data_IF_103637260885
#
_entry.id   IF_103637260885
#
_cell.length_a   1.000
_cell.length_b   1.000
_cell.length_c   1.000
_cell.angle_alpha   90.00
_cell.angle_beta   90.00
_cell.angle_gamma   90.00
#
_symmetry.space_group_name_H-M   'P 1'
#
loop_
_entity.id
_entity.type
_entity.pdbx_description
1 polymer ?
#
# COMPACT_ATOMS: atom_id res chain seq x y z
N UNK A 1 -57.95 -43.51 1.37
CA UNK A 1 -58.49 -44.45 0.59
C UNK A 1 -57.32 -44.24 -0.50
N UNK A 2 -56.38 -45.21 -0.42
CA UNK A 2 -55.94 -46.26 -1.56
C UNK A 2 -56.18 -46.15 -2.99
N UNK A 3 -54.78 -46.54 -3.45
CA UNK A 3 -53.86 -47.68 -3.46
C UNK A 3 -53.01 -47.34 -4.48
N UNK A 4 -51.77 -48.11 -4.18
CA UNK A 4 -50.56 -48.28 -5.36
C UNK A 4 -50.25 -48.27 -7.00
N UNK A 5 -49.40 -48.28 -7.33
CA UNK A 5 -48.47 -48.95 -7.94
C UNK A 5 -47.03 -48.42 -8.14
N UNK A 6 -46.26 -49.32 -7.85
CA UNK A 6 -45.49 -49.94 -8.28
C UNK A 6 -44.06 -49.11 -8.96
N UNK A 7 -43.04 -49.86 -7.92
CA UNK A 7 -41.74 -50.81 -8.70
C UNK A 7 -40.81 -50.17 -9.64
N UNK A 8 -39.52 -50.27 -9.42
CA UNK A 8 -38.65 -51.51 -8.94
C UNK A 8 -37.12 -51.01 -8.61
N UNK A 9 -36.37 -51.47 -7.31
CA UNK A 9 -35.89 -52.29 -7.14
C UNK A 9 -34.44 -52.05 -7.79
N UNK A 10 -32.84 -51.94 -7.50
CA UNK A 10 -32.48 -53.47 -6.80
C UNK A 10 -31.15 -52.67 -6.52
N UNK A 11 -30.47 -52.80 -5.13
CA UNK A 11 -30.80 -53.94 -3.96
C UNK A 11 -28.60 -54.46 -3.69
N UNK A 12 -28.75 -53.98 -2.56
CA UNK A 12 -27.24 -54.07 -1.90
C UNK A 12 -25.92 -55.07 -2.62
N UNK A 13 -24.73 -54.85 -1.80
CA UNK A 13 -24.36 -54.80 -0.31
C UNK A 13 -22.88 -54.71 -0.16
N UNK A 14 -22.00 -54.70 -0.11
CA UNK A 14 -20.78 -54.48 0.64
C UNK A 14 -19.98 -55.90 0.49
N UNK A 15 -18.24 -55.61 -0.18
CA UNK A 15 -17.38 -56.62 0.52
C UNK A 15 -16.09 -55.56 0.84
N UNK A 16 -15.85 -55.14 1.84
CA UNK A 16 -14.66 -55.11 2.31
C UNK A 16 -13.55 -56.21 2.30
N UNK A 17 -12.50 -56.20 1.49
CA UNK A 17 -11.49 -56.73 1.40
C UNK A 17 -10.21 -56.18 1.62
N UNK A 18 -9.68 -56.63 2.91
CA UNK A 18 -8.47 -56.36 3.50
C UNK A 18 -8.02 -57.06 2.59
N UNK A 19 -6.78 -57.15 1.87
CA UNK A 19 -5.59 -57.59 1.46
C UNK A 19 -4.25 -56.75 1.39
N UNK A 20 -3.09 -57.33 2.13
CA UNK A 20 -1.82 -56.25 2.12
C UNK A 20 -0.98 -57.41 1.38
N UNK A 21 -0.26 -57.04 0.34
CA UNK A 21 0.59 -57.78 -0.46
C UNK A 21 1.14 -56.87 -1.47
N UNK A 22 2.33 -56.59 -1.29
CA UNK A 22 3.27 -56.23 -2.48
C UNK A 22 3.57 -54.97 -2.53
N UNK A 23 5.54 -54.48 -2.43
CA UNK A 23 6.13 -53.20 -2.61
C UNK A 23 5.75 -52.69 -3.78
N UNK A 24 5.54 -51.23 -3.42
CA UNK A 24 6.39 -50.09 -4.73
C UNK A 24 5.84 -49.00 -3.79
N UNK A 25 6.97 -48.23 -3.46
CA UNK A 25 7.90 -46.75 -3.58
C UNK A 25 7.08 -45.67 -4.47
N UNK A 26 5.86 -45.92 -4.24
CA UNK A 26 5.46 -44.13 -4.76
C UNK A 26 5.48 -43.09 -3.63
N UNK A 27 6.52 -42.06 -3.85
CA UNK A 27 6.40 -40.83 -3.41
C UNK A 27 5.61 -40.15 -4.26
N UNK A 28 4.36 -39.74 -3.63
CA UNK A 28 2.90 -38.92 -4.01
C UNK A 28 4.14 -37.37 -4.02
N UNK A 29 4.60 -36.73 -5.15
CA UNK A 29 4.80 -35.92 -5.83
C UNK A 29 3.61 -35.05 -5.40
N UNK A 30 3.66 -33.80 -4.89
CA UNK A 30 2.65 -32.79 -4.52
C UNK A 30 2.13 -32.25 -5.88
N UNK A 31 1.03 -32.26 -6.07
CA UNK A 31 0.15 -32.06 -7.35
C UNK A 31 0.62 -30.41 -8.26
N UNK A 32 1.62 -30.83 -9.03
CA UNK A 32 1.85 -29.44 -9.61
C UNK A 32 1.05 -28.58 -9.97
N UNK A 33 0.81 -27.17 -8.72
CA UNK A 33 -0.05 -26.78 -9.14
C UNK A 33 0.22 -26.11 -10.40
N UNK A 34 -0.91 -25.95 -11.54
CA UNK A 34 -1.20 -25.55 -12.34
C UNK A 34 -1.62 -23.96 -12.42
N UNK A 35 -1.44 -23.27 -11.27
CA UNK A 35 -1.61 -21.69 -11.27
C UNK A 35 0.09 -21.12 -11.53
N UNK A 36 -0.30 -20.26 -12.75
CA UNK A 36 1.04 -19.79 -12.76
C UNK A 36 1.60 -19.04 -12.07
N UNK A 37 2.74 -19.18 -11.88
CA UNK A 37 3.81 -18.15 -10.80
C UNK A 37 2.63 -16.75 -10.80
N UNK A 38 2.33 -16.18 -9.68
CA UNK A 38 2.08 -15.04 -9.59
C UNK A 38 3.24 -14.27 -9.93
N UNK A 39 3.31 -13.55 -11.28
CA UNK A 39 4.08 -12.31 -11.63
C UNK A 39 4.08 -11.01 -10.55
N UNK A 40 4.96 -11.02 -9.83
CA UNK A 40 4.96 -9.60 -9.55
C UNK A 40 5.69 -8.61 -10.67
N UNK A 41 4.97 -7.65 -11.28
CA UNK A 41 5.18 -6.86 -12.07
C UNK A 41 6.44 -5.68 -11.71
N UNK A 42 7.38 -5.80 -11.81
CA UNK A 42 8.86 -5.68 -11.42
C UNK A 42 8.59 -3.51 -11.30
N UNK A 43 8.50 -3.12 -9.96
CA UNK A 43 8.18 -1.90 -9.94
C UNK A 43 8.94 -0.52 -10.85
N UNK A 44 8.45 -0.24 -11.81
CA UNK A 44 9.25 1.03 -12.04
C UNK A 44 10.50 1.56 -11.74
N UNK A 45 11.58 0.97 -12.84
CA UNK A 45 13.16 1.74 -12.56
C UNK A 45 12.97 3.00 -11.51
N UNK A 46 14.09 2.97 -11.11
CA UNK A 46 14.42 4.05 -9.95
C UNK A 46 13.06 4.33 -9.03
N UNK A 47 12.05 3.92 -9.15
CA UNK A 47 11.07 4.31 -8.16
C UNK A 47 11.50 3.65 -6.35
N UNK A 48 12.66 3.20 -6.69
CA UNK A 48 12.58 2.33 -5.07
C UNK A 48 14.51 3.19 -4.81
N UNK A 49 14.62 4.10 -5.73
CA UNK A 49 16.11 4.46 -5.49
C UNK A 49 16.82 5.22 -3.81
N UNK A 50 15.53 5.60 -3.23
CA UNK A 50 15.63 6.56 -2.05
C UNK A 50 15.15 5.82 -1.06
N UNK A 51 14.70 4.80 -1.06
CA UNK A 51 14.33 3.76 -0.14
C UNK A 51 13.12 4.05 0.28
N UNK A 52 12.44 5.28 0.15
CA UNK A 52 11.74 5.86 0.68
C UNK A 52 9.79 4.70 1.15
N UNK A 53 9.63 4.03 -0.20
CA UNK A 53 8.67 2.93 -0.27
C UNK A 53 9.17 1.92 0.71
N UNK A 54 10.36 1.27 0.87
CA UNK A 54 11.02 0.16 1.83
C UNK A 54 10.46 0.77 3.47
N UNK A 55 10.83 1.99 3.53
CA UNK A 55 10.42 2.81 4.79
C UNK A 55 8.88 2.22 5.61
N UNK A 56 8.17 1.59 4.77
CA UNK A 56 7.04 1.75 5.66
C UNK A 56 6.54 -0.39 5.06
N UNK A 57 6.71 -0.84 5.82
CA UNK A 57 6.19 -2.39 6.06
C UNK A 57 4.67 -1.53 5.89
N UNK A 58 4.40 -2.98 5.10
CA UNK A 58 2.62 -3.31 4.45
C UNK A 58 1.60 -3.55 5.66
N UNK A 59 2.38 -4.26 6.41
CA UNK A 59 1.66 -4.38 8.35
C UNK A 59 1.29 -3.20 8.63
N UNK A 60 2.33 -2.30 9.04
CA UNK A 60 2.09 -1.07 9.96
C UNK A 60 1.07 -0.04 9.07
N UNK A 61 1.35 0.00 7.85
CA UNK A 61 0.29 1.00 7.30
C UNK A 61 -0.84 0.35 6.85
N UNK A 62 -1.09 -0.63 6.86
CA UNK A 62 -2.44 -1.66 6.84
C UNK A 62 -3.05 -1.30 8.34
N UNK A 63 -2.29 -1.54 9.31
CA UNK A 63 -3.15 -1.63 10.77
C UNK A 63 -3.54 -0.06 10.98
N UNK A 64 -2.45 0.89 10.25
CA UNK A 64 -2.41 2.30 10.51
C UNK A 64 -4.27 3.01 9.96
N UNK A 65 -4.35 2.44 8.52
CA UNK A 65 -5.40 2.68 7.77
C UNK A 65 -6.57 1.81 8.37
N UNK A 66 -6.49 0.75 8.89
CA UNK A 66 -7.50 0.26 9.24
C UNK A 66 -8.24 -1.22 8.32
N UNK A 67 -7.29 -1.67 7.63
CA UNK A 67 -7.28 -2.07 6.18
C UNK A 67 -7.53 -3.90 6.93
N UNK A 68 -8.81 -4.20 6.27
CA UNK A 68 -8.87 -5.68 6.52
C UNK A 68 -8.77 -6.13 5.40
N UNK A 69 -9.82 -6.73 4.43
CA UNK A 69 -9.47 -7.80 3.73
C UNK A 69 -9.66 -6.65 2.07
N UNK A 70 -10.00 -5.27 2.57
CA UNK A 70 -9.81 -5.01 1.22
C UNK A 70 -8.79 -3.71 1.32
N UNK A 71 -7.71 -4.28 1.70
CA UNK A 71 -6.36 -3.15 1.58
C UNK A 71 -5.54 -3.39 0.29
N UNK A 72 -4.94 -2.33 -0.41
CA UNK A 72 -4.28 -2.64 -1.85
C UNK A 72 -2.95 -1.42 -1.34
N UNK A 73 -1.88 -2.05 -1.45
CA UNK A 73 -0.45 -1.36 -1.83
C UNK A 73 -0.78 -0.98 -3.55
N UNK A 74 -0.44 0.26 -3.75
CA UNK A 74 -0.34 0.66 -5.38
C UNK A 74 1.05 0.22 -5.39
N UNK A 75 1.37 0.40 -7.11
CA UNK A 75 2.89 0.09 -7.14
C UNK A 75 3.41 1.35 -7.23
N UNK A 76 5.07 1.78 -6.35
CA UNK A 76 6.11 2.32 -6.48
C UNK A 76 5.86 3.64 -7.59
N UNK A 77 5.61 4.81 -7.73
CA UNK A 77 6.61 5.87 -9.08
C UNK A 77 7.99 6.55 -8.93
N UNK A 78 8.34 6.27 -9.64
CA UNK A 78 9.67 7.55 -9.94
C UNK A 78 8.71 8.96 -10.27
N UNK A 79 9.71 9.30 -8.96
CA UNK A 79 9.23 11.04 -9.65
C UNK A 79 10.79 11.46 -10.56
N UNK A 80 10.48 12.35 -11.21
CA UNK A 80 11.83 12.97 -12.76
C UNK A 80 10.29 13.34 -13.84
N UNK A 81 11.57 13.39 -14.96
CA UNK A 81 10.99 13.74 -15.84
C UNK A 81 11.10 13.04 -16.99
N UNK A 82 10.52 12.51 -18.05
CA UNK A 82 11.03 11.76 -18.85
C UNK A 82 11.86 12.31 -19.68
N UNK A 83 13.03 10.97 -19.87
CA UNK A 83 14.47 10.92 -20.03
C UNK A 83 15.33 11.78 -19.15
N UNK A 84 15.07 12.12 -17.63
CA UNK A 84 15.84 12.62 -16.98
C UNK A 84 15.92 11.53 -15.88
N UNK A 85 16.94 12.03 -14.59
CA UNK A 85 17.21 11.29 -13.93
C UNK A 85 16.16 11.44 -13.01
N UNK A 86 15.74 10.35 -12.21
CA UNK A 86 14.70 10.03 -10.88
C UNK A 86 15.14 10.76 -9.60
N UNK A 87 14.96 11.76 -9.44
CA UNK A 87 15.03 12.48 -8.58
C UNK A 87 13.78 12.49 -7.47
N UNK A 88 12.86 11.29 -7.43
CA UNK A 88 11.72 11.32 -6.10
C UNK A 88 11.56 9.68 -6.74
N UNK A 89 10.38 9.50 -5.35
CA UNK A 89 9.35 7.99 -5.26
C UNK A 89 8.67 8.76 -4.65
N UNK A 90 7.60 7.97 -5.32
CA UNK A 90 5.87 7.67 -4.39
C UNK A 90 5.58 6.46 -3.99
N UNK A 91 5.31 6.40 -2.76
CA UNK A 91 3.76 5.29 -2.71
C UNK A 91 2.69 5.49 -2.39
N UNK A 92 2.10 4.30 -2.17
CA UNK A 92 0.67 4.85 -1.81
C UNK A 92 -0.11 3.58 -1.28
N UNK A 93 -1.35 4.08 -1.00
CA UNK A 93 -2.04 2.73 -0.05
C UNK A 93 -3.25 2.95 -0.77
N UNK A 94 -4.75 1.75 -0.52
CA UNK A 94 -6.16 2.34 -0.64
C UNK A 94 -6.36 1.60 0.31
N UNK A 95 -7.50 2.09 1.26
CA UNK A 95 -8.77 0.83 1.53
C UNK A 95 -10.00 1.09 0.94
N UNK A 96 -10.69 0.09 0.69
CA UNK A 96 -11.87 0.13 0.50
C UNK A 96 -12.79 -0.42 1.39
N UNK A 97 -13.98 0.08 2.06
CA UNK A 97 -14.33 -0.72 3.19
C UNK A 97 -15.71 -1.46 1.58
N UNK A 98 -16.78 -2.51 2.36
CA UNK A 98 -18.09 -3.32 1.99
C UNK A 98 -18.78 -2.28 1.15
N UNK A 99 -19.19 -1.02 1.65
CA UNK A 99 -19.96 -0.42 1.48
C UNK A 99 -19.39 0.71 -0.14
N UNK A 100 -18.29 0.82 -0.39
CA UNK A 100 -17.44 1.57 -1.35
C UNK A 100 -16.85 2.71 -1.24
N UNK A 101 -17.01 3.57 0.65
CA UNK A 101 -16.22 4.19 1.17
C UNK A 101 -14.87 4.40 1.03
N UNK A 102 -13.84 4.96 0.54
CA UNK A 102 -12.26 4.61 0.57
C UNK A 102 -11.96 5.75 1.62
N UNK A 103 -10.20 5.38 1.77
CA UNK A 103 -9.56 6.44 2.21
C UNK A 103 -8.10 5.71 0.99
N UNK A 104 -7.30 6.84 1.04
CA UNK A 104 -6.03 7.25 0.33
C UNK A 104 -5.09 7.48 1.09
N UNK A 105 -3.84 6.82 1.23
CA UNK A 105 -2.59 7.54 1.73
C UNK A 105 -1.55 7.73 0.29
N UNK A 106 -0.66 8.73 0.21
CA UNK A 106 0.03 8.51 -0.64
C UNK A 106 1.27 9.20 0.35
N UNK A 107 2.56 9.13 -0.04
CA UNK A 107 4.00 9.60 0.47
C UNK A 107 4.92 9.78 -1.17
N UNK A 108 5.50 11.10 -0.80
CA UNK A 108 6.21 11.27 -1.51
C UNK A 108 7.43 12.14 -0.90
N UNK A 109 8.33 11.52 -2.14
CA UNK A 109 9.92 11.82 -1.53
C UNK A 109 10.58 12.69 -2.67
N UNK A 110 11.16 14.38 -2.80
CA UNK A 110 11.98 14.62 -3.34
C UNK A 110 13.09 14.79 -3.20
N UNK A 111 14.48 14.47 -4.19
CA UNK A 111 15.82 14.86 -4.12
C UNK A 111 16.15 16.22 -4.78
N UNK A 112 16.39 17.20 -4.24
CA UNK A 112 17.35 18.12 -4.84
C UNK A 112 18.76 18.27 -5.17
N UNK A 113 19.15 17.56 -4.16
CA UNK A 113 20.51 17.32 -4.73
C UNK A 113 20.89 18.56 -4.02
N UNK A 114 22.14 19.45 -4.65
CA UNK A 114 22.75 20.45 -4.45
C UNK A 114 22.16 21.82 -4.53
N UNK A 115 20.81 21.44 -5.11
CA UNK A 115 19.95 22.67 -6.17
C UNK A 115 19.00 23.01 -4.10
N UNK A 116 19.68 23.10 -3.10
CA UNK A 116 18.94 23.83 -2.54
C UNK A 116 18.50 25.09 -1.84
N UNK A 117 18.60 25.99 -2.96
CA UNK A 117 17.46 27.05 -3.22
C UNK A 117 16.68 27.02 -4.07
N UNK A 118 16.13 25.99 -4.89
CA UNK A 118 14.78 25.46 -5.30
C UNK A 118 14.44 24.88 -4.49
N UNK A 119 14.89 23.73 -3.59
CA UNK A 119 14.28 23.17 -2.35
C UNK A 119 13.62 24.85 -1.73
N UNK A 120 14.01 25.67 -1.29
CA UNK A 120 13.65 26.39 -0.15
C UNK A 120 12.57 27.57 -0.76
N UNK A 121 13.06 27.56 -2.05
CA UNK A 121 11.89 28.27 -3.07
C UNK A 121 10.93 27.65 -3.46
N UNK A 122 10.60 26.07 -3.79
CA UNK A 122 9.90 25.50 -3.75
C UNK A 122 8.47 25.48 -2.62
N UNK A 123 9.45 24.82 -1.42
CA UNK A 123 8.49 24.71 0.06
C UNK A 123 8.07 25.95 0.50
N UNK A 124 8.98 27.13 0.40
CA UNK A 124 7.76 28.97 0.59
C UNK A 124 7.04 29.02 -0.46
N UNK A 125 6.91 28.66 -1.58
CA UNK A 125 5.98 28.77 -2.46
C UNK A 125 4.61 27.65 -2.23
N UNK A 126 4.67 26.63 -1.54
CA UNK A 126 3.85 25.56 -1.19
C UNK A 126 2.91 26.09 -0.43
N UNK A 127 4.02 26.63 1.11
CA UNK A 127 3.41 27.31 2.60
C UNK A 127 2.80 28.27 1.71
N UNK A 128 3.13 29.47 1.57
CA UNK A 128 2.49 30.63 1.06
C UNK A 128 0.80 30.46 0.25
N UNK A 129 0.50 29.80 -0.72
CA UNK A 129 -0.46 28.95 -0.88
C UNK A 129 -1.14 27.76 -0.55
N UNK A 130 -0.74 27.54 0.95
CA UNK A 130 -1.55 26.58 2.23
C UNK A 130 -1.91 27.82 2.89
N UNK A 131 -3.25 28.18 2.61
CA UNK A 131 -3.61 29.27 3.19
C UNK A 131 -4.37 28.06 4.95
N UNK A 132 -4.28 28.94 6.00
CA UNK A 132 -5.26 27.77 7.22
C UNK A 132 -3.36 26.96 7.74
N UNK A 133 -2.90 26.75 6.70
CA UNK A 133 -1.67 26.07 7.57
C UNK A 133 -1.25 26.18 8.92
N UNK A 134 -0.91 24.88 9.48
CA UNK A 134 -0.58 24.29 10.72
C UNK A 134 0.71 24.00 10.99
N UNK A 135 1.96 24.62 11.69
CA UNK A 135 3.24 24.27 11.61
C UNK A 135 3.22 23.22 11.96
N UNK A 136 4.14 22.29 12.12
CA UNK A 136 4.49 20.84 12.86
C UNK A 136 6.23 21.38 13.37
N UNK A 137 5.91 21.31 14.19
CA UNK A 137 7.41 21.63 15.11
C UNK A 137 8.53 19.89 14.91
N UNK A 138 9.39 20.00 15.49
CA UNK A 138 10.33 18.96 15.35
C UNK A 138 10.30 17.94 13.99
N UNK A 139 9.99 18.16 13.06
CA UNK A 139 9.65 17.62 11.65
C UNK A 139 11.12 17.50 11.10
N UNK A 140 11.75 17.73 10.77
CA UNK A 140 12.54 17.65 9.60
C UNK A 140 13.32 19.68 9.76
N UNK A 141 13.50 20.50 8.74
CA UNK A 141 14.34 21.57 9.00
C UNK A 141 12.56 22.64 9.16
N UNK A 142 11.79 22.36 8.27
CA UNK A 142 10.48 23.31 8.88
C UNK A 142 9.18 22.37 8.18
N UNK A 143 8.40 22.06 8.41
CA UNK A 143 7.30 21.53 7.91
C UNK A 143 5.72 22.00 8.40
N UNK A 144 5.12 21.72 7.56
CA UNK A 144 3.57 22.19 7.63
C UNK A 144 2.54 21.14 7.35
N UNK A 145 1.44 21.13 7.84
CA UNK A 145 0.02 20.13 7.23
C UNK A 145 -0.87 21.45 6.75
N UNK A 146 -1.63 21.34 5.99
CA UNK A 146 -2.55 21.75 5.65
C UNK A 146 -4.05 20.79 4.84
N UNK A 147 -5.56 21.11 5.05
CA UNK A 147 -6.47 20.52 4.58
C UNK A 147 -6.71 21.60 3.24
N UNK A 148 -6.45 20.71 1.86
CA UNK A 148 -6.82 21.33 0.69
C UNK A 148 -8.15 19.85 -0.08
N UNK A 149 -9.24 20.88 0.06
CA UNK A 149 -10.48 20.01 0.01
C UNK A 149 -10.81 19.02 0.85
N UNK A 150 -10.76 18.04 0.34
CA UNK A 150 -10.94 16.63 1.68
C UNK A 150 -9.56 15.84 1.75
N UNK A 151 -8.60 16.46 1.23
CA UNK A 151 -7.35 15.98 1.94
C UNK A 151 -6.32 16.69 2.58
N UNK A 152 -5.95 15.82 3.77
CA UNK A 152 -5.04 16.23 4.69
C UNK A 152 -3.88 16.18 3.91
N UNK A 153 -2.87 17.55 3.62
CA UNK A 153 -1.16 17.29 3.84
C UNK A 153 -0.49 17.60 4.57
N UNK A 154 0.55 16.80 4.16
CA UNK A 154 1.61 17.37 5.23
C UNK A 154 2.67 17.42 3.98
N UNK A 155 3.72 18.22 4.37
CA UNK A 155 4.57 18.76 3.84
C UNK A 155 6.30 19.16 4.86
N UNK A 156 7.15 18.78 4.55
CA UNK A 156 8.36 18.42 5.20
C UNK A 156 9.43 18.49 4.35
N UNK A 157 10.32 19.70 4.87
CA UNK A 157 11.71 19.85 4.41
C UNK A 157 12.91 19.46 5.23
N UNK A 158 14.05 18.58 4.55
CA UNK A 158 14.71 17.98 5.60
C UNK A 158 15.83 17.68 4.70
N UNK A 159 17.45 18.49 4.83
CA UNK A 159 18.28 18.53 4.22
C UNK A 159 18.30 19.15 2.84
N UNK A 160 18.02 17.74 1.51
CA UNK A 160 18.17 18.26 0.24
C UNK A 160 16.63 17.91 -0.41
N UNK A 161 15.77 17.29 0.77
CA UNK A 161 14.87 16.73 0.48
C UNK A 161 13.21 17.27 1.17
N UNK A 162 12.35 17.28 -0.15
CA UNK A 162 11.09 17.56 0.08
C UNK A 162 10.10 16.41 0.30
N UNK A 163 9.55 15.99 1.15
CA UNK A 163 8.58 14.55 2.01
C UNK A 163 7.48 15.84 1.56
N UNK A 164 6.35 14.96 1.05
CA UNK A 164 4.58 14.80 1.14
C UNK A 164 4.39 14.20 1.69
N UNK A 165 3.25 13.96 2.10
CA UNK A 165 2.54 13.13 2.74
C UNK A 165 1.10 13.72 2.55
N UNK A 166 0.19 12.75 2.18
CA UNK A 166 -1.18 13.25 2.06
C UNK A 166 -2.02 12.06 2.37
N UNK A 167 -3.22 12.28 2.67
CA UNK A 167 -4.26 11.34 3.25
C UNK A 167 -5.51 12.11 2.99
N UNK A 168 -6.73 11.20 2.08
CA UNK A 168 -8.29 11.80 1.43
C UNK A 168 -9.03 11.02 1.69
N UNK A 169 -9.95 10.45 2.83
CA UNK A 169 -11.08 9.80 2.87
C UNK A 169 -12.32 10.15 2.24
N UNK A 170 -13.28 9.57 1.97
CA UNK A 170 -14.40 9.81 1.18
C UNK A 170 -15.60 8.45 1.29
N UNK A 171 -16.56 8.85 1.02
CA UNK A 171 -17.96 7.79 1.54
C UNK A 171 -18.13 7.50 3.02
N UNK A 172 -17.56 8.32 3.84
CA UNK A 172 -17.65 8.25 5.77
C UNK A 172 -16.09 7.50 6.15
N UNK A 173 -15.49 7.31 5.26
CA UNK A 173 -13.66 6.72 5.53
C UNK A 173 -13.21 7.91 6.34
N UNK A 174 -12.75 8.42 6.95
CA UNK A 174 -12.08 9.61 7.10
C UNK A 174 -10.68 9.41 7.04
N UNK A 175 -9.34 10.92 6.23
CA UNK A 175 -8.11 10.45 6.14
C UNK A 175 -7.67 10.48 7.37
N UNK A 176 -6.26 9.81 7.17
CA UNK A 176 -5.64 9.96 8.18
C UNK A 176 -5.35 11.26 8.87
N UNK A 177 -5.14 11.19 10.12
CA UNK A 177 -4.84 12.38 11.75
C UNK A 177 -3.54 13.03 11.12
N UNK A 178 -3.43 14.45 11.58
CA UNK A 178 -2.09 15.03 11.26
C UNK A 178 -1.20 14.13 12.15
N UNK A 179 -1.11 13.65 13.55
CA UNK A 179 -0.37 12.77 14.02
C UNK A 179 0.07 11.70 13.51
N UNK A 180 -0.83 11.20 12.35
CA UNK A 180 -0.45 9.84 12.01
C UNK A 180 0.07 10.73 11.31
N UNK A 181 -0.07 11.08 9.97
CA UNK A 181 1.00 11.98 8.85
C UNK A 181 2.50 11.86 9.17
N UNK A 182 2.36 12.79 10.54
CA UNK A 182 3.80 13.49 10.92
C UNK A 182 4.43 12.40 11.62
N UNK A 183 4.23 11.19 12.12
CA UNK A 183 4.85 9.76 12.54
C UNK A 183 5.38 9.07 11.37
N UNK A 184 3.98 9.23 9.81
CA UNK A 184 4.87 8.12 8.82
C UNK A 184 6.15 9.23 8.34
N UNK A 185 5.76 10.55 8.23
CA UNK A 185 6.65 11.49 7.70
C UNK A 185 8.05 11.80 8.53
N UNK A 186 8.32 11.21 10.07
CA UNK A 186 9.01 11.20 10.39
C UNK A 186 10.13 9.93 10.41
N UNK A 187 9.28 8.97 9.86
CA UNK A 187 9.65 7.34 9.73
C UNK A 187 9.97 7.37 8.09
N UNK A 188 9.85 8.57 7.59
CA UNK A 188 9.82 8.65 6.01
C UNK A 188 11.33 9.57 5.97
N UNK A 189 11.72 10.55 6.82
CA UNK A 189 12.74 11.67 6.68
C UNK A 189 14.00 10.40 7.27
N UNK A 190 13.67 9.79 8.68
CA UNK A 190 14.73 8.94 8.77
C UNK A 190 15.35 7.81 8.45
N UNK A 191 14.55 7.56 6.77
CA UNK A 191 15.24 6.16 6.22
C UNK A 191 15.52 6.88 4.70
N UNK A 192 15.86 8.00 4.30
CA UNK A 192 16.72 8.87 3.75
C UNK A 192 18.11 8.70 3.70
N UNK A 193 18.87 8.61 2.73
CA UNK A 193 20.25 8.71 2.80
C UNK A 193 21.11 9.54 3.20
#
# INVERSE_FOLDING_TARGET
MSLMRRLAMVGFAAVLIVGATGCGKDEKKAEQSDRPPVSFVDPPEGSMKLGLCLSYPIADIKELMGGNQYFKRLMPTAIGQEGDDVTGESCAWERTDPNGATSNLRIEVRDFGEDTAGLEKWFADLKSQAKGFTAIDGLGDDAFSVVIGESLVLQARSGQYLLTASSQGSGGLAALSVEQLTELAFKGIGALP
#
